data_IF_129587856244
#
_entry.id   IF_129587856244
#
_cell.length_a   1.000
_cell.length_b   1.000
_cell.length_c   1.000
_cell.angle_alpha   90.00
_cell.angle_beta   90.00
_cell.angle_gamma   90.00
#
_symmetry.space_group_name_H-M   'P 1'
#
loop_
_entity.id
_entity.type
_entity.pdbx_description
1 polymer ?
#
# COMPACT_ATOMS: atom_id res chain seq x y z
N UNK A 1 15.95 7.75 17.57
CA UNK A 1 15.32 6.53 16.89
C UNK A 1 14.39 6.98 16.24
N UNK A 2 13.72 7.72 15.13
CA UNK A 2 13.17 7.84 14.47
C UNK A 2 12.82 6.71 13.54
N UNK A 3 11.73 5.87 14.19
CA UNK A 3 10.66 4.66 13.48
C UNK A 3 10.48 5.78 12.20
N UNK A 4 10.85 5.84 11.38
CA UNK A 4 10.32 5.99 9.74
C UNK A 4 9.17 5.24 9.94
N UNK A 5 7.78 6.19 9.35
CA UNK A 5 6.26 5.65 9.76
C UNK A 5 5.95 5.66 8.08
N UNK A 6 5.96 4.08 7.54
CA UNK A 6 5.47 3.69 5.97
C UNK A 6 4.13 4.91 5.74
N UNK A 7 3.58 4.72 4.68
CA UNK A 7 2.92 5.00 3.57
C UNK A 7 1.06 4.65 4.63
N UNK A 8 1.13 3.98 5.91
CA UNK A 8 0.10 3.69 6.73
C UNK A 8 -0.57 4.48 7.54
N UNK A 9 0.22 5.80 8.31
CA UNK A 9 -0.28 6.37 8.94
C UNK A 9 -0.66 8.02 8.50
N UNK A 10 -1.02 7.85 7.40
CA UNK A 10 -1.62 9.54 7.20
C UNK A 10 -2.52 9.28 6.25
N UNK A 11 -3.20 7.96 5.82
CA UNK A 11 -4.61 7.58 5.41
C UNK A 11 -5.28 7.26 5.86
N UNK A 12 -5.48 7.28 7.07
CA UNK A 12 -6.62 7.16 7.92
C UNK A 12 -7.86 8.16 7.96
N UNK A 13 -8.13 7.78 7.02
CA UNK A 13 -9.55 9.12 6.71
C UNK A 13 -10.54 8.47 5.86
N UNK A 14 -10.52 7.32 5.28
CA UNK A 14 -11.85 6.51 5.02
C UNK A 14 -11.75 5.10 5.64
N UNK A 15 -12.48 5.23 6.65
CA UNK A 15 -13.43 4.12 6.89
C UNK A 15 -14.46 4.35 6.37
N UNK A 16 -14.34 3.85 5.31
CA UNK A 16 -16.14 3.59 4.54
C UNK A 16 -16.43 2.32 4.92
N UNK A 17 -17.36 1.97 5.43
CA UNK A 17 -17.94 1.01 5.99
C UNK A 17 -18.48 0.20 5.09
N UNK A 18 -17.98 -0.76 4.39
CA UNK A 18 -18.07 -2.10 3.20
C UNK A 18 -19.25 -2.69 3.97
N UNK A 19 -20.46 -3.25 3.57
CA UNK A 19 -21.46 -4.02 3.74
C UNK A 19 -21.07 -5.41 3.85
N UNK A 20 -20.69 -6.15 4.67
CA UNK A 20 -20.38 -7.55 4.35
C UNK A 20 -21.46 -8.46 3.59
N UNK A 21 -21.16 -9.40 2.76
CA UNK A 21 -21.61 -9.83 1.90
C UNK A 21 -20.73 -11.30 1.63
N UNK A 22 -21.34 -12.39 2.08
CA UNK A 22 -21.61 -14.03 1.91
C UNK A 22 -19.93 -14.34 1.44
N UNK A 23 -19.85 -14.87 2.56
CA UNK A 23 -18.95 -16.61 2.22
C UNK A 23 -17.84 -17.01 0.90
N UNK A 24 -16.82 -16.53 1.54
CA UNK A 24 -15.22 -17.42 1.32
C UNK A 24 -14.71 -17.26 2.84
N UNK A 25 -14.24 -18.36 3.39
CA UNK A 25 -13.68 -18.44 4.64
C UNK A 25 -12.86 -16.93 4.97
N UNK A 26 -13.44 -16.22 5.73
CA UNK A 26 -12.78 -15.10 5.63
C UNK A 26 -11.58 -14.67 6.63
N UNK A 27 -10.53 -15.22 6.43
CA UNK A 27 -8.99 -15.23 6.95
C UNK A 27 -9.07 -14.06 8.17
N UNK A 28 -8.51 -13.80 8.80
CA UNK A 28 -7.97 -13.61 10.25
C UNK A 28 -8.30 -11.61 9.76
N UNK A 29 -8.87 -10.90 10.54
CA UNK A 29 -9.09 -9.40 9.57
C UNK A 29 -9.60 -9.34 8.52
N UNK A 30 -10.40 -10.45 7.82
CA UNK A 30 -10.84 -10.58 6.73
C UNK A 30 -9.63 -10.50 5.64
N UNK A 31 -8.33 -10.95 5.97
CA UNK A 31 -7.38 -11.04 4.72
C UNK A 31 -7.57 -12.67 4.15
N UNK A 32 -8.03 -12.91 3.38
CA UNK A 32 -8.67 -13.87 2.09
C UNK A 32 -6.83 -14.85 2.95
N UNK A 33 -7.03 -16.22 3.26
CA UNK A 33 -5.77 -17.11 3.28
C UNK A 33 -4.61 -17.13 4.22
N UNK A 34 -5.62 -16.00 5.67
CA UNK A 34 -4.79 -15.53 6.71
C UNK A 34 -5.58 -16.94 7.65
N UNK A 35 -4.94 -17.92 7.81
CA UNK A 35 -5.62 -18.53 9.34
C UNK A 35 -5.21 -19.47 10.07
N UNK A 36 -3.99 -19.72 9.94
CA UNK A 36 -2.54 -19.77 10.78
C UNK A 36 -1.35 -19.06 10.86
N UNK A 37 -0.54 -19.68 11.69
CA UNK A 37 1.02 -18.35 11.98
C UNK A 37 1.50 -18.86 10.18
N UNK A 38 1.51 -19.98 10.01
CA UNK A 38 2.42 -20.34 8.60
C UNK A 38 1.79 -19.86 7.65
N UNK A 39 0.55 -19.24 7.46
CA UNK A 39 0.03 -18.49 6.38
C UNK A 39 0.68 -17.01 6.36
N UNK A 40 1.40 -16.27 7.22
CA UNK A 40 2.02 -14.63 7.64
C UNK A 40 2.57 -14.71 6.11
N UNK A 41 3.73 -15.65 6.06
CA UNK A 41 4.77 -15.25 5.42
C UNK A 41 4.04 -15.59 3.45
N UNK A 42 3.43 -16.79 3.27
CA UNK A 42 2.69 -16.48 2.20
C UNK A 42 1.96 -15.24 1.84
N UNK A 43 1.27 -14.76 2.92
CA UNK A 43 0.11 -13.66 2.95
C UNK A 43 1.05 -12.25 2.58
N UNK A 44 2.52 -12.49 2.75
CA UNK A 44 3.29 -11.84 2.37
C UNK A 44 3.92 -11.49 1.40
N UNK A 45 4.61 -12.78 1.28
CA UNK A 45 5.18 -12.93 -0.30
C UNK A 45 4.14 -12.37 -1.26
N UNK A 46 3.14 -12.93 -1.35
CA UNK A 46 1.69 -12.72 -1.96
C UNK A 46 1.74 -10.77 -2.37
N UNK A 47 1.66 -10.15 -1.08
CA UNK A 47 1.41 -8.77 -1.48
C UNK A 47 2.78 -8.16 -1.98
N UNK A 48 3.90 -8.42 -1.65
CA UNK A 48 5.37 -7.92 -1.79
C UNK A 48 5.01 -8.56 -3.60
N UNK A 49 4.44 -9.40 -4.23
CA UNK A 49 4.90 -9.73 -5.14
C UNK A 49 3.78 -8.73 -6.19
N UNK A 50 2.94 -8.96 -5.59
CA UNK A 50 1.81 -7.60 -6.13
C UNK A 50 1.81 -6.09 -6.32
N UNK A 51 2.41 -5.86 -5.18
CA UNK A 51 3.44 -4.42 -5.38
C UNK A 51 4.43 -4.28 -5.87
N UNK A 52 5.17 -5.36 -6.54
CA UNK A 52 6.57 -5.44 -7.32
C UNK A 52 5.79 -5.12 -8.71
N UNK A 53 4.80 -5.78 -9.02
CA UNK A 53 4.06 -6.24 -10.38
C UNK A 53 3.70 -4.86 -10.75
N UNK A 54 2.79 -3.55 -9.98
CA UNK A 54 1.97 -2.50 -9.67
C UNK A 54 3.05 -1.23 -9.98
N UNK A 55 4.52 -1.52 -9.43
CA UNK A 55 5.13 -0.60 -9.88
C UNK A 55 5.81 -0.66 -10.90
N UNK A 56 6.44 -1.96 -11.46
CA UNK A 56 6.32 -2.59 -13.08
C UNK A 56 5.62 -1.85 -13.55
N UNK A 57 4.21 -1.97 -13.24
CA UNK A 57 3.58 -1.71 -14.53
C UNK A 57 3.81 0.27 -14.46
N UNK A 58 3.65 0.72 -13.21
CA UNK A 58 3.71 1.98 -13.57
C UNK A 58 4.86 2.73 -14.12
N UNK A 59 6.21 2.40 -14.20
CA UNK A 59 7.38 2.27 -14.19
C UNK A 59 7.34 1.83 -16.10
N UNK A 60 6.98 1.47 -16.61
CA UNK A 60 6.42 1.22 -17.82
C UNK A 60 5.36 2.33 -18.71
N UNK A 61 4.93 2.77 -17.76
CA UNK A 61 4.29 4.14 -18.24
C UNK A 61 4.35 5.31 -17.77
N UNK A 62 5.66 5.94 -16.87
CA UNK A 62 6.06 6.90 -16.67
C UNK A 62 6.02 8.02 -17.89
N UNK A 63 6.54 8.03 -19.06
CA UNK A 63 6.28 9.19 -20.11
C UNK A 63 4.52 8.98 -20.45
N UNK A 64 3.92 8.55 -20.10
CA UNK A 64 2.40 8.52 -19.98
C UNK A 64 1.05 8.82 -19.22
N UNK A 65 1.23 10.29 -18.70
CA UNK A 65 0.82 10.62 -17.54
C UNK A 65 -0.92 10.55 -17.87
N UNK A 66 -1.23 9.84 -17.13
CA UNK A 66 -2.94 9.68 -16.98
C UNK A 66 -3.25 9.47 -15.89
N UNK A 67 -4.93 9.68 -15.44
CA UNK A 67 -5.26 9.54 -14.12
C UNK A 67 -5.62 8.20 -13.70
N UNK A 68 -5.19 7.27 -14.57
CA UNK A 68 -5.05 5.40 -14.11
C UNK A 68 -3.69 5.39 -13.36
N UNK A 69 -2.47 6.46 -13.25
CA UNK A 69 -1.28 6.42 -12.89
C UNK A 69 -1.61 6.37 -11.21
N UNK A 70 -2.45 7.28 -10.63
CA UNK A 70 -3.40 7.50 -9.56
C UNK A 70 -4.39 6.76 -8.90
N UNK A 71 -4.60 5.67 -9.23
CA UNK A 71 -5.77 4.85 -9.41
C UNK A 71 -4.68 3.51 -8.76
N UNK A 72 -3.76 2.81 -9.65
CA UNK A 72 -2.73 1.90 -9.60
C UNK A 72 -1.72 2.68 -8.11
N UNK A 73 -1.24 3.91 -7.85
CA UNK A 73 -0.78 4.08 -6.77
C UNK A 73 -1.77 3.40 -5.48
N UNK A 74 -2.76 3.98 -5.40
CA UNK A 74 -4.25 4.12 -4.82
C UNK A 74 -3.93 2.09 -4.62
N UNK A 75 -4.13 1.31 -5.59
CA UNK A 75 -3.99 0.38 -5.26
C UNK A 75 -2.52 -0.48 -4.99
N UNK A 76 -1.72 0.08 -5.17
CA UNK A 76 -0.33 -0.20 -4.12
C UNK A 76 -0.52 0.30 -2.94
N UNK A 77 -0.83 0.95 -2.58
CA UNK A 77 -1.06 1.60 -1.23
C UNK A 77 -2.09 0.83 -0.21
N UNK A 78 -3.04 0.79 -1.29
CA UNK A 78 -4.31 -0.72 -0.82
C UNK A 78 -3.75 -1.80 -0.48
N UNK A 79 -2.92 -2.51 -1.33
CA UNK A 79 -1.96 -3.64 -1.07
C UNK A 79 -1.34 -4.05 0.15
N UNK A 80 -0.46 -3.00 0.23
CA UNK A 80 0.41 -2.63 1.50
C UNK A 80 -0.35 -2.31 2.77
N UNK A 81 -0.95 -1.23 2.76
CA UNK A 81 -1.48 -1.08 4.12
C UNK A 81 -2.68 -2.60 4.59
N UNK A 82 -2.96 -2.96 3.70
CA UNK A 82 -3.99 -4.09 4.18
C UNK A 82 -3.59 -4.82 5.04
N UNK A 83 -2.17 -5.78 4.79
CA UNK A 83 -1.73 -6.73 4.79
C UNK A 83 -0.57 -5.96 6.73
N UNK A 84 -0.11 -4.85 6.15
CA UNK A 84 0.58 -4.12 7.05
C UNK A 84 -0.04 -4.15 8.43
N UNK A 85 -1.44 -3.39 8.01
CA UNK A 85 -2.50 -3.21 9.09
C UNK A 85 -2.88 -4.54 9.80
N UNK A 86 -2.76 -5.50 9.35
CA UNK A 86 -3.10 -7.03 10.02
C UNK A 86 -1.83 -7.55 10.79
N UNK A 87 -1.01 -6.99 10.27
CA UNK A 87 -0.13 -7.82 10.83
C UNK A 87 0.63 -7.12 11.96
N UNK A 88 0.54 -5.53 12.16
CA UNK A 88 1.27 -4.73 13.39
C UNK A 88 -0.54 -5.20 14.20
N UNK A 89 -1.77 -5.72 14.12
CA UNK A 89 -2.81 -5.71 14.98
C UNK A 89 -2.35 -7.54 15.78
N UNK A 90 -1.62 -8.40 14.16
CA UNK A 90 -1.36 -9.26 15.08
C UNK A 90 -0.52 -9.91 15.84
N UNK A 91 0.65 -8.74 15.40
CA UNK A 91 1.78 -8.59 16.18
C UNK A 91 1.79 -7.83 17.97
N UNK A 92 1.26 -7.31 18.62
CA UNK A 92 0.76 -6.41 19.95
C UNK A 92 -0.20 -7.12 20.02
N UNK A 93 -1.75 -7.67 19.43
CA UNK A 93 -3.28 -8.22 20.42
C UNK A 93 -3.12 -9.95 20.35
N UNK A 94 -2.44 -10.73 19.44
CA UNK A 94 -2.97 -11.95 19.14
C UNK A 94 -2.36 -13.08 20.46
N UNK A 95 -3.33 -13.83 20.87
CA UNK A 95 -2.71 -14.52 22.33
C UNK A 95 -1.41 -15.81 21.72
N UNK A 96 -1.69 -15.96 20.76
CA UNK A 96 -0.83 -17.00 20.63
C UNK A 96 0.68 -16.51 19.83
N UNK A 97 1.72 -16.63 20.79
CA UNK A 97 2.97 -16.34 20.64
C UNK A 97 3.61 -16.68 19.11
N UNK A 98 3.26 -17.56 18.25
CA UNK A 98 3.55 -18.45 17.04
C UNK A 98 3.11 -17.61 16.21
N UNK A 99 1.58 -17.01 15.99
CA UNK A 99 1.17 -15.73 15.50
C UNK A 99 1.92 -14.63 15.53
N UNK A 100 2.35 -14.16 16.65
CA UNK A 100 3.07 -12.83 16.71
C UNK A 100 4.39 -13.00 16.50
N UNK A 101 5.47 -14.03 16.24
CA UNK A 101 6.09 -13.84 15.76
C UNK A 101 6.24 -13.84 14.14
N UNK A 102 5.40 -14.64 13.67
CA UNK A 102 5.11 -14.67 12.24
C UNK A 102 4.49 -13.53 11.52
N UNK A 103 3.81 -12.65 12.50
CA UNK A 103 3.48 -11.98 11.64
C UNK A 103 4.43 -10.43 11.99
N UNK A 104 5.41 -10.56 12.77
CA UNK A 104 6.68 -9.93 12.87
C UNK A 104 7.42 -9.89 11.97
N UNK A 105 7.82 -11.41 11.47
CA UNK A 105 8.44 -11.12 10.61
C UNK A 105 8.21 -10.86 9.09
N UNK A 106 6.83 -11.58 9.18
CA UNK A 106 5.91 -10.84 7.64
C UNK A 106 5.37 -9.55 7.81
N UNK A 107 5.61 -8.60 8.82
CA UNK A 107 5.47 -7.25 8.62
C UNK A 107 6.95 -6.45 8.47
N UNK A 108 8.19 -7.48 8.74
CA UNK A 108 9.50 -6.39 8.37
C UNK A 108 9.51 -6.77 7.09
N UNK A 109 9.10 -7.56 6.21
CA UNK A 109 9.07 -8.20 4.87
C UNK A 109 8.30 -6.92 4.26
N UNK A 110 7.31 -6.79 4.16
CA UNK A 110 6.38 -6.03 3.38
C UNK A 110 6.46 -4.38 4.12
N UNK A 111 7.30 -4.05 5.38
CA UNK A 111 7.83 -3.17 5.57
C UNK A 111 9.00 -2.56 4.92
N UNK A 112 10.04 -3.62 4.43
CA UNK A 112 11.11 -3.60 3.65
C UNK A 112 11.01 -2.91 2.13
N UNK A 113 9.75 -3.80 1.60
CA UNK A 113 9.28 -3.18 0.38
C UNK A 113 8.30 -2.02 0.13
N UNK A 114 7.91 -1.17 0.88
CA UNK A 114 6.75 -0.14 1.39
C UNK A 114 7.94 0.59 1.02
N UNK A 115 8.99 0.59 1.92
CA UNK A 115 10.13 1.96 2.34
C UNK A 115 11.16 1.54 0.52
N UNK A 116 11.69 0.62 0.37
CA UNK A 116 11.59 0.51 -1.12
C UNK A 116 11.11 1.24 -2.40
N UNK A 117 9.77 1.35 -2.22
CA UNK A 117 8.70 1.81 -3.07
C UNK A 117 8.37 3.33 -2.94
N UNK A 118 8.42 4.17 -1.54
CA UNK A 118 8.53 5.03 -1.33
C UNK A 118 10.17 6.06 -1.46
N UNK A 119 11.13 5.73 -2.00
CA UNK A 119 12.13 5.70 -2.15
C UNK A 119 12.58 6.04 -3.65
N UNK A 120 11.51 5.49 -4.34
CA UNK A 120 11.43 5.21 -5.72
C UNK A 120 10.97 6.56 -6.62
N UNK A 121 12.41 6.87 -7.40
CA UNK A 121 12.00 8.21 -8.01
C UNK A 121 11.24 8.29 -9.12
N UNK A 122 11.30 7.16 -9.97
CA UNK A 122 10.68 6.75 -11.01
C UNK A 122 9.06 7.06 -10.31
N UNK A 123 8.23 6.47 -9.35
CA UNK A 123 6.85 6.76 -9.06
C UNK A 123 6.66 8.08 -8.50
N UNK A 124 7.55 8.62 -7.97
CA UNK A 124 7.55 10.13 -7.65
C UNK A 124 7.41 10.42 -8.90
N UNK A 125 8.33 10.92 -10.42
CA UNK A 125 8.20 11.70 -11.44
C UNK A 125 6.88 11.08 -12.20
N UNK A 126 6.35 10.21 -11.63
CA UNK A 126 4.76 9.60 -12.65
C UNK A 126 3.75 10.39 -12.06
N UNK A 127 4.21 10.70 -10.44
CA UNK A 127 2.52 11.61 -9.68
C UNK A 127 3.10 13.03 -10.34
N UNK A 128 4.03 13.18 -10.07
CA UNK A 128 4.52 14.83 -11.32
C UNK A 128 3.85 14.98 -12.21
N UNK A 129 4.47 13.93 -13.26
CA UNK A 129 3.79 14.10 -14.52
C UNK A 129 2.40 14.21 -14.86
N UNK A 130 1.36 13.67 -14.11
CA UNK A 130 0.38 13.51 -13.81
C UNK A 130 -0.52 15.01 -13.44
N UNK A 131 0.17 15.74 -12.30
CA UNK A 131 -0.02 16.88 -11.95
C UNK A 131 0.81 17.98 -12.85
N UNK A 132 1.79 17.98 -13.87
CA UNK A 132 2.39 18.49 -14.46
C UNK A 132 1.41 18.70 -16.13
N UNK A 133 0.78 17.66 -16.44
CA UNK A 133 0.69 17.85 -17.83
C UNK A 133 -1.38 18.21 -17.91
N UNK A 134 -1.25 19.33 -18.65
CA UNK A 134 -2.19 20.05 -18.71
C UNK A 134 -3.71 19.54 -18.47
N UNK A 135 -3.55 18.28 -19.90
CA UNK A 135 -4.87 17.69 -20.01
C UNK A 135 -4.91 16.94 -19.21
N UNK A 136 -4.25 16.52 -18.36
CA UNK A 136 -4.30 15.53 -17.43
C UNK A 136 -4.75 16.03 -16.32
N UNK A 137 -4.23 16.81 -15.83
CA UNK A 137 -4.54 18.02 -14.28
C UNK A 137 -5.99 18.35 -14.62
N UNK A 138 -6.09 18.80 -15.39
CA UNK A 138 -7.62 19.60 -15.84
C UNK A 138 -8.69 18.78 -15.65
N UNK A 139 -8.48 17.11 -15.89
CA UNK A 139 -9.55 16.03 -15.85
C UNK A 139 -9.12 15.31 -14.53
N UNK A 140 -8.61 16.07 -13.58
CA UNK A 140 -8.85 15.34 -12.40
C UNK A 140 -9.59 15.74 -11.56
N UNK A 141 -10.91 15.29 -10.61
CA UNK A 141 -11.66 15.80 -9.70
C UNK A 141 -11.05 16.22 -8.26
N UNK A 142 -12.04 16.82 -7.31
CA UNK A 142 -11.05 17.25 -5.97
C UNK A 142 -10.44 16.16 -5.49
N UNK A 143 -10.89 14.84 -5.51
CA UNK A 143 -10.66 14.14 -4.33
C UNK A 143 -9.02 13.42 -5.45
N UNK A 144 -9.22 12.86 -6.47
CA UNK A 144 -8.10 12.56 -7.19
C UNK A 144 -6.80 13.83 -7.53
N UNK A 145 -6.94 15.52 -7.38
CA UNK A 145 -6.23 16.04 -6.93
C UNK A 145 -5.65 15.71 -5.53
N UNK A 146 -6.26 15.87 -4.68
CA UNK A 146 -6.09 15.45 -3.35
C UNK A 146 -5.11 14.54 -2.84
N UNK A 147 -5.40 13.15 -3.57
CA UNK A 147 -4.86 11.69 -3.61
C UNK A 147 -3.20 12.54 -4.22
N UNK A 148 -3.20 13.13 -5.65
CA UNK A 148 -2.11 13.32 -6.27
C UNK A 148 -0.79 13.55 -5.70
N UNK A 149 -1.70 14.91 -4.79
CA UNK A 149 -0.88 16.50 -3.88
C UNK A 149 -0.55 14.93 -2.73
N UNK A 150 -1.09 14.31 -2.16
CA UNK A 150 -1.12 13.48 -1.09
C UNK A 150 0.35 12.37 -1.29
N UNK A 151 -0.03 11.45 -2.35
CA UNK A 151 0.88 11.02 -2.70
C UNK A 151 2.89 11.44 -3.41
N UNK A 152 2.62 12.69 -3.92
CA UNK A 152 3.56 13.44 -4.38
C UNK A 152 4.30 13.95 -3.19
N UNK A 153 3.72 14.37 -1.78
CA UNK A 153 4.45 14.96 -0.84
C UNK A 153 5.22 13.70 -0.25
N UNK A 154 4.35 12.42 0.08
CA UNK A 154 4.84 11.23 1.09
C UNK A 154 6.48 10.93 -0.24
N UNK A 155 5.89 10.74 -1.40
CA UNK A 155 7.25 10.41 -1.72
C UNK A 155 8.40 11.19 -2.19
N UNK A 156 7.87 13.06 -1.59
CA UNK A 156 9.08 13.57 -1.58
C UNK A 156 9.53 13.27 0.09
N UNK A 157 8.81 13.03 0.73
CA UNK A 157 9.10 13.28 2.28
C UNK A 157 10.11 12.33 2.57
N UNK A 158 9.82 10.78 1.83
CA UNK A 158 10.59 9.73 2.16
C UNK A 158 12.12 9.79 1.02
N UNK A 159 12.46 10.81 0.52
CA UNK A 159 13.69 10.95 -0.16
C UNK A 159 13.87 10.86 -1.30
N UNK A 160 12.17 10.47 -1.99
CA UNK A 160 12.60 10.59 -3.86
C UNK A 160 12.42 11.52 -4.40
#
# INVERSE_FOLDING_TARGET
NTLTQPMASRLVSRLTTRRYSGATAAGICNLTGLNAPDDCEQVAVQAVARCKNLVSSLRARVSLPSVGVLYELDELSRTACRVLDTFELLRNVHPNPEFTAAANDAYNSVASCVHAINTDHSLHAAVTAVLQTERVSRALGSEELRLACALRAELEHDGA
#
